data_IF_416406043155
#
_entry.id   IF_416406043155
#
_cell.length_a   1.000
_cell.length_b   1.000
_cell.length_c   1.000
_cell.angle_alpha   90.00
_cell.angle_beta   90.00
_cell.angle_gamma   90.00
#
_symmetry.space_group_name_H-M   'P 1'
#
loop_
_entity.id
_entity.type
_entity.pdbx_description
1 polymer ?
#
# COMPACT_ATOMS: atom_id res chain seq x y z
N UNK A 1 14.10 -46.11 -16.07
CA UNK A 1 14.69 -45.80 -16.82
C UNK A 1 14.07 -44.12 -17.57
N UNK A 2 14.61 -43.11 -16.64
CA UNK A 2 14.69 -41.40 -17.40
C UNK A 2 13.29 -41.27 -17.96
N UNK A 3 12.29 -40.07 -16.13
CA UNK A 3 12.53 -38.79 -16.12
C UNK A 3 11.57 -37.93 -16.68
N UNK A 4 10.28 -37.68 -15.81
CA UNK A 4 9.46 -36.94 -15.89
C UNK A 4 9.72 -35.89 -15.63
N UNK A 5 10.25 -34.88 -16.88
CA UNK A 5 10.12 -33.21 -17.26
C UNK A 5 8.77 -32.72 -16.40
N UNK A 6 8.55 -32.58 -15.32
CA UNK A 6 8.14 -31.44 -14.83
C UNK A 6 8.47 -29.85 -15.02
N UNK A 7 8.49 -29.97 -16.61
CA UNK A 7 8.14 -28.03 -17.14
C UNK A 7 7.34 -27.49 -15.90
N UNK A 8 7.36 -26.71 -15.13
CA UNK A 8 6.84 -25.81 -14.34
C UNK A 8 6.44 -24.72 -15.05
N UNK A 9 5.87 -23.81 -15.78
CA UNK A 9 5.82 -22.79 -16.38
C UNK A 9 5.59 -21.30 -15.43
N UNK A 10 7.10 -21.36 -15.07
CA UNK A 10 7.02 -20.04 -14.37
C UNK A 10 6.68 -18.85 -14.94
N UNK A 11 5.47 -18.39 -15.49
CA UNK A 11 5.09 -17.28 -15.87
C UNK A 11 3.78 -16.70 -15.48
N UNK A 12 3.96 -16.38 -14.08
CA UNK A 12 2.78 -15.39 -13.46
C UNK A 12 3.05 -13.72 -14.24
N UNK A 13 2.23 -13.78 -15.06
CA UNK A 13 2.33 -12.43 -15.69
C UNK A 13 2.44 -11.46 -15.18
N UNK A 14 3.32 -11.00 -14.76
CA UNK A 14 3.09 -9.55 -13.86
C UNK A 14 2.53 -8.36 -14.79
N UNK A 15 1.26 -8.56 -15.00
CA UNK A 15 0.48 -7.90 -16.16
C UNK A 15 0.24 -6.24 -15.35
N UNK A 16 1.21 -5.96 -15.68
CA UNK A 16 1.30 -4.09 -14.80
C UNK A 16 0.62 -3.44 -16.20
N UNK A 17 -0.68 -4.04 -16.49
CA UNK A 17 -1.79 -2.88 -16.76
C UNK A 17 -1.77 -1.59 -15.99
N UNK A 18 -0.74 -0.89 -16.52
CA UNK A 18 -1.30 0.89 -15.91
C UNK A 18 -2.18 1.28 -17.56
N UNK A 19 -3.14 0.97 -17.57
CA UNK A 19 -4.49 1.33 -18.48
C UNK A 19 -4.64 2.60 -18.46
N UNK A 20 -3.91 3.82 -18.74
CA UNK A 20 -3.69 5.23 -18.53
C UNK A 20 -5.38 5.36 -19.01
N UNK A 21 -6.32 4.91 -19.14
CA UNK A 21 -7.85 5.31 -19.47
C UNK A 21 -8.14 6.70 -18.23
N UNK A 22 -7.50 7.80 -18.38
CA UNK A 22 -7.93 8.50 -17.20
C UNK A 22 -8.13 8.66 -16.07
N UNK A 23 -7.89 7.97 -15.07
CA UNK A 23 -8.10 7.39 -13.77
C UNK A 23 -8.02 8.50 -12.71
N UNK A 24 -8.47 8.83 -12.42
CA UNK A 24 -8.33 9.52 -10.72
C UNK A 24 -7.47 9.28 -10.08
N UNK A 25 -6.44 10.30 -9.61
CA UNK A 25 -5.30 9.10 -8.54
C UNK A 25 -5.88 8.60 -7.36
N UNK A 26 -6.94 9.02 -7.10
CA UNK A 26 -7.71 8.10 -5.94
C UNK A 26 -7.81 6.64 -6.48
N UNK A 27 -8.38 6.65 -7.88
CA UNK A 27 -8.80 4.96 -8.72
C UNK A 27 -7.29 4.51 -8.55
N UNK A 28 -6.46 5.33 -9.14
CA UNK A 28 -5.04 4.50 -9.24
C UNK A 28 -4.48 4.24 -7.55
N UNK A 29 -4.86 4.78 -6.80
CA UNK A 29 -4.21 4.28 -5.60
C UNK A 29 -5.11 3.34 -5.11
N UNK A 30 -6.55 3.21 -5.20
CA UNK A 30 -7.57 1.69 -4.97
C UNK A 30 -7.14 0.77 -6.00
N UNK A 31 -6.37 1.03 -7.17
CA UNK A 31 -5.48 -0.11 -7.83
C UNK A 31 -4.51 -0.42 -7.54
N UNK A 32 -3.85 0.05 -6.62
CA UNK A 32 -2.04 -0.05 -6.23
C UNK A 32 -2.57 -1.07 -4.98
N UNK A 33 -3.78 -0.86 -3.90
CA UNK A 33 -4.15 -1.67 -2.89
C UNK A 33 -4.36 -2.93 -3.50
N UNK A 34 -5.21 -3.17 -4.48
CA UNK A 34 -5.44 -4.41 -4.78
C UNK A 34 -4.56 -5.23 -5.67
N UNK A 35 -3.53 -4.46 -6.35
CA UNK A 35 -2.10 -5.19 -6.88
C UNK A 35 -1.50 -5.67 -5.58
N UNK A 36 -0.91 -4.70 -4.21
CA UNK A 36 -0.46 -5.38 -3.00
C UNK A 36 -1.36 -6.31 -2.45
N UNK A 37 -2.26 -6.85 -2.39
CA UNK A 37 -3.37 -7.67 -2.07
C UNK A 37 -2.93 -8.95 -2.65
N UNK A 38 -2.84 -8.56 -4.30
CA UNK A 38 -2.47 -10.00 -4.99
C UNK A 38 -1.04 -10.15 -5.04
N UNK A 39 -0.31 -9.50 -4.17
CA UNK A 39 1.50 -9.75 -3.64
C UNK A 39 1.56 -10.37 -2.55
N UNK A 40 0.64 -10.33 -1.99
CA UNK A 40 0.46 -10.97 -0.60
C UNK A 40 0.24 -12.50 -0.65
N UNK A 41 -1.12 -12.89 -1.64
CA UNK A 41 -1.53 -13.65 -2.27
C UNK A 41 -0.04 -14.68 -2.99
N UNK A 42 0.66 -14.03 -3.72
CA UNK A 42 1.09 -14.63 -4.47
C UNK A 42 2.63 -14.61 -3.65
N UNK A 43 2.95 -14.41 -2.38
CA UNK A 43 4.10 -14.72 -1.38
C UNK A 43 3.64 -15.28 -0.41
N UNK A 44 2.18 -16.02 -0.22
CA UNK A 44 1.68 -16.96 0.50
C UNK A 44 1.43 -17.93 -0.38
N UNK A 45 1.40 -18.35 -1.39
CA UNK A 45 1.52 -19.47 -2.23
C UNK A 45 3.06 -19.95 -2.67
N UNK A 46 3.99 -19.02 -3.02
CA UNK A 46 5.79 -18.88 -2.64
C UNK A 46 5.87 -19.54 -1.60
N UNK A 47 5.64 -19.47 -0.09
CA UNK A 47 5.98 -20.03 1.18
C UNK A 47 5.22 -21.26 1.24
N UNK A 48 4.32 -21.46 0.84
CA UNK A 48 3.72 -23.06 0.66
C UNK A 48 4.95 -23.27 -0.58
N UNK A 49 4.59 -23.33 -1.43
CA UNK A 49 5.94 -23.99 -2.41
C UNK A 49 7.25 -24.39 -1.83
N UNK A 50 8.01 -23.47 -0.66
CA UNK A 50 9.42 -23.28 -0.76
C UNK A 50 9.29 -24.37 1.04
N UNK A 51 7.82 -24.48 1.74
CA UNK A 51 7.86 -25.57 1.90
C UNK A 51 8.29 -27.18 1.45
N UNK A 52 7.81 -26.94 0.35
CA UNK A 52 7.73 -28.79 0.09
C UNK A 52 9.11 -28.25 -0.44
N UNK A 53 9.70 -27.56 -0.84
CA UNK A 53 11.54 -27.79 -1.52
C UNK A 53 12.17 -28.09 -0.86
N UNK A 54 13.23 -29.24 -1.77
CA UNK A 54 14.61 -29.72 -0.96
C UNK A 54 15.03 -27.98 -0.43
N UNK A 55 15.63 -28.45 1.18
CA UNK A 55 15.70 -27.46 1.92
C UNK A 55 17.55 -26.70 1.20
N UNK A 56 17.36 -25.24 1.14
CA UNK A 56 18.16 -24.15 0.56
C UNK A 56 18.44 -23.78 1.88
N UNK A 57 19.88 -23.39 1.74
CA UNK A 57 20.58 -22.51 2.95
C UNK A 57 20.25 -21.25 3.34
N UNK A 58 19.45 -20.56 1.97
CA UNK A 58 18.35 -19.24 2.31
C UNK A 58 17.35 -19.41 2.24
N UNK A 59 16.58 -18.56 3.15
CA UNK A 59 15.01 -18.76 3.46
C UNK A 59 14.62 -17.20 3.18
N UNK A 60 14.06 -16.51 2.80
CA UNK A 60 12.98 -15.82 2.00
C UNK A 60 11.77 -15.56 3.73
N UNK A 61 12.00 -14.60 4.55
CA UNK A 61 11.04 -13.73 5.04
C UNK A 61 9.86 -13.43 4.70
N UNK A 62 9.31 -14.52 4.37
CA UNK A 62 7.81 -14.39 4.14
C UNK A 62 6.73 -13.12 5.13
N UNK A 63 6.71 -13.54 6.03
CA UNK A 63 6.58 -12.51 7.55
C UNK A 63 6.18 -10.98 7.43
N UNK A 64 7.78 -10.75 7.14
CA UNK A 64 8.27 -9.25 7.06
C UNK A 64 7.74 -8.37 5.88
N UNK A 65 7.81 -9.68 5.27
CA UNK A 65 7.45 -9.13 3.26
C UNK A 65 5.80 -9.07 3.61
N UNK A 66 5.22 -9.55 3.88
CA UNK A 66 4.02 -9.62 4.16
C UNK A 66 3.29 -8.34 5.11
N UNK A 67 3.99 -7.95 6.30
CA UNK A 67 3.98 -6.65 7.06
C UNK A 67 4.23 -5.90 6.60
N UNK A 68 5.22 -5.29 5.48
CA UNK A 68 5.33 -4.20 4.93
C UNK A 68 4.46 -3.95 3.73
N UNK A 69 4.29 -5.09 3.06
CA UNK A 69 2.56 -4.91 1.97
C UNK A 69 1.56 -3.89 2.98
N UNK A 70 1.41 -4.59 4.19
CA UNK A 70 0.38 -4.15 5.16
C UNK A 70 0.64 -2.85 5.46
N UNK A 71 1.60 -2.26 5.67
CA UNK A 71 2.13 -0.99 6.08
C UNK A 71 2.17 -0.06 5.12
N UNK A 72 2.46 -0.67 3.82
CA UNK A 72 2.35 0.30 2.81
C UNK A 72 0.77 0.83 2.14
N UNK A 73 -0.14 -0.61 2.50
CA UNK A 73 -1.30 0.06 2.36
C UNK A 73 -2.56 0.59 3.66
N UNK A 74 -1.65 0.58 4.46
CA UNK A 74 -2.42 1.20 5.64
C UNK A 74 -2.12 2.85 5.18
N UNK A 75 -0.96 3.05 4.95
CA UNK A 75 -0.39 4.53 4.11
C UNK A 75 -1.18 4.99 3.23
N UNK A 76 -1.79 4.59 2.26
CA UNK A 76 -2.56 4.42 1.04
C UNK A 76 -4.13 4.94 1.55
N UNK A 77 -4.38 4.07 2.41
CA UNK A 77 -5.24 3.27 2.90
C UNK A 77 -6.14 5.19 4.17
N UNK A 78 -4.89 5.01 4.87
CA UNK A 78 -4.93 6.75 5.77
C UNK A 78 -4.82 8.02 4.53
N UNK A 79 -4.58 7.93 3.38
CA UNK A 79 -4.54 9.01 2.78
C UNK A 79 -5.52 9.20 1.76
N UNK A 80 -6.20 8.05 1.01
CA UNK A 80 -7.29 8.07 0.38
C UNK A 80 -8.84 8.58 1.09
N UNK A 81 -8.75 7.84 2.75
CA UNK A 81 -9.81 8.29 3.86
C UNK A 81 -9.10 9.10 4.88
N UNK A 82 -8.88 10.63 4.56
CA UNK A 82 -8.30 11.41 5.63
C UNK A 82 -9.34 11.47 6.98
N UNK A 83 -9.12 10.69 8.09
CA UNK A 83 -9.87 11.01 9.60
C UNK A 83 -9.59 12.30 9.36
N UNK A 84 -11.29 12.65 9.20
CA UNK A 84 -11.63 14.45 9.27
C UNK A 84 -11.37 14.61 10.69
N UNK A 85 -10.26 14.58 11.15
CA UNK A 85 -10.73 15.40 12.52
C UNK A 85 -11.37 16.54 12.58
N UNK A 86 -13.31 16.51 13.50
CA UNK A 86 -13.37 17.46 13.56
C UNK A 86 -12.30 18.47 14.38
N UNK A 87 -12.59 19.55 14.13
CA UNK A 87 -12.12 20.09 15.17
C UNK A 87 -12.62 20.60 16.76
N UNK A 88 -12.51 20.50 17.78
CA UNK A 88 -13.19 19.75 18.97
C UNK A 88 -13.35 21.12 19.46
N UNK A 89 -13.18 22.03 18.67
CA UNK A 89 -13.78 23.75 18.53
C UNK A 89 -13.46 24.92 18.04
N UNK A 90 -14.31 24.63 16.90
CA UNK A 90 -14.66 26.05 15.67
C UNK A 90 -14.46 27.15 16.06
N UNK A 91 -14.50 27.25 17.16
CA UNK A 91 -14.19 28.51 17.97
C UNK A 91 -13.04 29.15 18.83
N UNK A 92 -12.26 28.15 18.64
CA UNK A 92 -10.77 28.21 18.92
C UNK A 92 -10.00 28.80 17.51
N UNK A 93 -9.99 28.82 16.49
CA UNK A 93 -10.39 29.54 15.02
C UNK A 93 -10.68 31.11 14.95
N UNK A 94 -11.36 31.30 16.05
CA UNK A 94 -12.03 32.43 16.37
C UNK A 94 -10.51 33.92 15.87
N UNK A 95 -10.40 34.12 14.82
CA UNK A 95 -10.11 35.92 14.34
C UNK A 95 -8.90 36.11 15.20
N UNK A 96 -7.69 35.79 14.79
CA UNK A 96 -7.06 36.73 14.76
C UNK A 96 -7.11 38.40 13.95
N UNK A 97 -8.31 38.73 14.60
CA UNK A 97 -8.70 40.45 14.03
C UNK A 97 -7.79 41.11 14.99
N UNK A 98 -6.02 40.95 14.90
CA UNK A 98 -5.52 41.44 15.39
C UNK A 98 -5.60 43.51 15.36
N UNK A 99 -5.80 43.67 16.79
CA UNK A 99 -5.70 45.08 17.20
C UNK A 99 -5.00 46.61 16.53
N UNK A 100 -4.69 46.23 14.84
CA UNK A 100 -3.63 46.82 14.30
C UNK A 100 -4.47 48.47 14.13
N UNK A 101 -5.21 48.61 14.75
CA UNK A 101 -6.18 50.34 14.91
C UNK A 101 -5.85 50.98 15.79
N UNK A 102 -5.33 50.32 16.67
CA UNK A 102 -4.93 50.82 18.47
C UNK A 102 -3.83 51.67 18.36
N UNK A 103 -2.85 51.30 17.14
CA UNK A 103 -1.25 52.11 17.14
C UNK A 103 -1.36 52.87 16.48
N UNK A 104 -2.54 53.66 15.90
CA UNK A 104 -2.10 54.78 15.38
C UNK A 104 -2.75 55.76 16.03
N UNK A 105 -2.52 56.10 17.72
CA UNK A 105 -2.97 57.00 18.22
C UNK A 105 -1.89 57.54 19.33
N UNK A 106 -0.50 57.96 19.28
CA UNK A 106 0.11 58.56 19.25
C UNK A 106 1.60 59.46 18.74
#
# INVERSE_FOLDING_TARGET
>A
MTKNIFSLPLSLGLLFCAGSVYATEQEQLAQAIKQLDAAKLSLQRAAASAKVSAKSREYFDYAAARQDISTVQEGIKQYINPSRAIPRNPKAVRSLKEDYLNLRSQ
#
